data_IF_485008070698
#
_entry.id   IF_485008070698
#
_cell.length_a   1.000
_cell.length_b   1.000
_cell.length_c   1.000
_cell.angle_alpha   90.00
_cell.angle_beta   90.00
_cell.angle_gamma   90.00
#
_symmetry.space_group_name_H-M   'P 1'
#
loop_
_entity.id
_entity.type
_entity.pdbx_description
1 polymer ?
#
# COMPACT_ATOMS: atom_id res chain seq x y z
N UNK A 1 10.03 -9.71 4.00
CA UNK A 1 9.29 -10.11 5.46
C UNK A 1 8.24 -10.24 5.78
N UNK A 2 7.51 -9.66 5.56
CA UNK A 2 5.83 -10.47 6.00
C UNK A 2 5.22 -11.81 4.37
N UNK A 3 5.76 -11.61 3.22
CA UNK A 3 5.70 -12.90 2.39
C UNK A 3 6.36 -14.20 2.89
N UNK A 4 7.80 -13.76 3.28
CA UNK A 4 8.44 -15.31 3.71
C UNK A 4 7.83 -15.25 5.13
N UNK A 5 7.21 -14.54 6.10
CA UNK A 5 5.95 -14.79 7.21
C UNK A 5 4.78 -15.93 6.89
N UNK A 6 3.84 -15.61 5.85
CA UNK A 6 3.13 -16.38 4.86
C UNK A 6 3.01 -17.53 4.53
N UNK A 7 4.73 -17.36 3.90
CA UNK A 7 5.35 -18.51 3.17
C UNK A 7 5.40 -19.51 4.54
N UNK A 8 6.27 -19.37 5.46
CA UNK A 8 6.62 -20.27 6.50
C UNK A 8 5.31 -20.34 7.28
N UNK A 9 4.32 -20.23 7.51
CA UNK A 9 2.85 -20.54 7.97
C UNK A 9 2.40 -21.27 6.80
N UNK A 10 1.97 -21.27 5.66
CA UNK A 10 1.72 -21.77 4.80
C UNK A 10 2.35 -23.22 4.60
N UNK A 11 3.34 -23.31 4.95
CA UNK A 11 4.55 -24.50 4.93
C UNK A 11 4.43 -25.42 6.05
N UNK A 12 4.07 -24.83 7.16
CA UNK A 12 3.42 -25.29 8.19
C UNK A 12 2.52 -25.87 8.65
N UNK A 13 1.66 -25.02 8.13
CA UNK A 13 -0.10 -25.73 8.53
C UNK A 13 -0.90 -25.81 7.49
N UNK A 14 -0.49 -25.45 6.61
CA UNK A 14 -1.14 -25.50 4.72
C UNK A 14 -2.81 -24.63 4.63
N UNK A 15 -2.33 -23.13 5.13
CA UNK A 15 -3.47 -22.53 5.44
C UNK A 15 -3.00 -21.63 4.35
N UNK A 16 -3.88 -21.27 3.35
CA UNK A 16 -3.78 -20.64 1.99
C UNK A 16 -4.41 -18.73 2.48
N UNK A 17 -5.24 -18.90 3.07
CA UNK A 17 -6.08 -17.73 3.94
C UNK A 17 -4.95 -16.72 4.42
N UNK A 18 -3.97 -17.01 4.71
CA UNK A 18 -2.49 -16.41 5.28
C UNK A 18 -1.87 -15.51 3.67
N UNK A 19 -2.11 -16.18 2.65
CA UNK A 19 -2.08 -15.24 1.48
C UNK A 19 -2.95 -14.26 0.97
N UNK A 20 -4.19 -14.52 1.25
CA UNK A 20 -5.33 -13.32 1.33
C UNK A 20 -5.12 -12.39 1.96
N UNK A 21 -5.06 -12.48 3.31
CA UNK A 21 -4.82 -11.72 4.17
C UNK A 21 -3.53 -10.57 3.72
N UNK A 22 -2.66 -11.60 3.14
CA UNK A 22 -1.04 -10.64 3.26
C UNK A 22 -1.07 -9.76 2.14
N UNK A 23 -2.42 -10.15 1.08
CA UNK A 23 -2.41 -9.44 -0.39
C UNK A 23 -3.41 -8.10 0.12
N UNK A 24 -4.07 -8.18 0.99
CA UNK A 24 -5.06 -6.91 1.36
C UNK A 24 -4.77 -6.34 2.43
N UNK A 25 -3.22 -6.49 2.92
CA UNK A 25 -2.24 -5.57 3.80
C UNK A 25 -0.86 -4.94 2.68
N UNK A 26 -1.09 -5.66 1.83
CA UNK A 26 -0.44 -5.20 1.11
C UNK A 26 -1.11 -3.77 0.15
N UNK A 27 -2.54 -4.08 -0.32
CA UNK A 27 -3.17 -3.15 -0.89
C UNK A 27 -3.41 -1.82 0.19
N UNK A 28 -3.56 -1.94 0.99
CA UNK A 28 -3.45 -0.92 2.14
C UNK A 28 -2.27 0.06 2.06
N UNK A 29 -1.21 -0.68 2.49
CA UNK A 29 -0.12 -0.11 2.79
C UNK A 29 0.47 0.18 1.43
N UNK A 30 -0.09 0.19 -0.14
CA UNK A 30 0.16 1.21 -1.27
C UNK A 30 -0.88 1.77 -1.35
N UNK A 31 -2.22 2.16 -0.88
CA UNK A 31 -3.51 3.42 -0.47
C UNK A 31 -2.15 3.92 0.37
N UNK A 32 -1.80 3.94 1.67
CA UNK A 32 -0.94 4.67 2.37
C UNK A 32 -0.18 5.70 1.80
N UNK A 33 0.85 4.82 0.70
CA UNK A 33 2.22 5.35 0.43
C UNK A 33 1.26 6.24 -0.41
N UNK A 34 0.38 5.77 -1.27
CA UNK A 34 -0.17 6.89 -2.59
C UNK A 34 -0.56 8.21 -1.93
N UNK A 35 -1.14 8.04 -0.67
CA UNK A 35 -1.49 9.24 0.00
C UNK A 35 -0.48 10.47 0.34
N UNK A 36 0.61 9.39 0.69
CA UNK A 36 2.18 10.49 1.03
C UNK A 36 2.62 11.43 0.42
N UNK A 37 2.65 10.47 -0.87
CA UNK A 37 3.15 10.91 -2.37
C UNK A 37 2.23 11.95 -2.96
N UNK A 38 1.19 12.22 -2.77
CA UNK A 38 -0.28 12.71 -3.33
C UNK A 38 -0.25 14.32 -3.44
N UNK A 39 0.65 15.24 -2.50
CA UNK A 39 0.87 16.20 -1.91
C UNK A 39 1.44 17.55 -2.78
N UNK A 40 1.98 17.62 -3.87
CA UNK A 40 2.51 18.28 -4.47
C UNK A 40 0.91 18.41 -5.78
N UNK A 41 0.13 19.01 -5.36
CA UNK A 41 -0.34 19.71 -5.88
C UNK A 41 -0.19 21.52 -6.14
N UNK A 42 0.91 21.76 -7.18
CA UNK A 42 0.75 23.20 -7.05
C UNK A 42 -0.71 23.89 -7.64
N UNK A 43 -1.51 24.25 -6.54
CA UNK A 43 -2.24 25.17 -6.28
C UNK A 43 -2.02 26.70 -6.32
N UNK A 44 -1.46 27.71 -7.22
CA UNK A 44 -1.59 29.06 -7.11
C UNK A 44 -0.70 29.12 -8.54
N UNK A 45 -1.52 29.45 -9.57
CA UNK A 45 -1.29 30.25 -10.75
C UNK A 45 -1.99 31.15 -10.61
N UNK A 46 -2.09 32.20 -10.41
CA UNK A 46 -1.99 33.48 -9.72
C UNK A 46 -2.28 34.59 -10.58
N UNK A 47 -2.27 34.41 -12.29
CA UNK A 47 -2.39 35.72 -13.10
C UNK A 47 -3.44 36.90 -13.11
N UNK A 48 -2.41 37.45 -11.92
CA UNK A 48 -3.06 39.17 -11.71
C UNK A 48 -3.03 39.44 -12.79
N UNK A 49 -3.87 40.37 -13.76
CA UNK A 49 -3.65 40.93 -15.13
C UNK A 49 -4.97 41.88 -14.82
N UNK A 50 -4.44 42.99 -13.92
CA UNK A 50 -5.28 44.61 -14.27
C UNK A 50 -4.20 45.78 -13.85
#
# INVERSE_FOLDING_TARGET
MLKQIAWNTFKNTGNIDTFVELRQVQEIENKLKAEENGNHKDEGNYTIRT
#
